data_IF_618875769173
#
_entry.id   IF_618875769173
#
_cell.length_a   1.000
_cell.length_b   1.000
_cell.length_c   1.000
_cell.angle_alpha   90.00
_cell.angle_beta   90.00
_cell.angle_gamma   90.00
#
_symmetry.space_group_name_H-M   'P 1'
#
loop_
_entity.id
_entity.type
_entity.pdbx_description
1 polymer ?
#
# COMPACT_ATOMS: atom_id res chain seq x y z
N UNK A 1 -12.80 7.64 -15.95
CA UNK A 1 -13.65 7.33 -15.14
C UNK A 1 -13.80 6.07 -14.77
N UNK A 2 -14.08 5.15 -15.94
CA UNK A 2 -14.27 3.18 -15.69
C UNK A 2 -13.05 3.20 -15.26
N UNK A 3 -11.81 2.79 -15.53
CA UNK A 3 -10.50 2.71 -14.74
C UNK A 3 -10.22 3.14 -13.33
N UNK A 4 -11.08 4.12 -13.09
CA UNK A 4 -10.98 4.39 -11.39
C UNK A 4 -11.95 3.40 -10.47
N UNK A 5 -12.66 3.58 -11.62
CA UNK A 5 -14.19 2.73 -10.64
C UNK A 5 -13.72 0.88 -10.83
N UNK A 6 -12.94 0.56 -11.45
CA UNK A 6 -12.30 -0.89 -11.54
C UNK A 6 -11.19 -1.20 -10.65
N UNK A 7 -10.35 0.27 -9.93
CA UNK A 7 -9.69 0.13 -9.13
C UNK A 7 -10.28 0.07 -7.68
N UNK A 8 -11.15 0.63 -7.99
CA UNK A 8 -12.23 0.56 -6.57
C UNK A 8 -12.43 -0.60 -6.03
N UNK A 9 -13.20 -1.17 -6.87
CA UNK A 9 -13.66 -2.82 -7.36
C UNK A 9 -12.79 -3.99 -6.96
N UNK A 10 -11.45 -3.62 -7.83
CA UNK A 10 -10.09 -4.51 -7.24
C UNK A 10 -10.15 -4.35 -5.28
N UNK A 11 -9.62 -2.64 -4.87
CA UNK A 11 -9.41 -2.72 -3.65
C UNK A 11 -10.62 -2.93 -2.44
N UNK A 12 -11.89 -3.26 -3.12
CA UNK A 12 -12.96 -3.81 -2.33
C UNK A 12 -12.78 -5.31 -2.31
N UNK A 13 -12.39 -6.09 -3.19
CA UNK A 13 -12.47 -7.59 -3.53
C UNK A 13 -10.99 -7.85 -2.78
N UNK A 14 -9.83 -6.79 -2.88
CA UNK A 14 -8.20 -7.08 -2.05
C UNK A 14 -8.86 -7.18 -0.76
N UNK A 15 -9.75 -6.59 -0.07
CA UNK A 15 -10.80 -6.81 1.49
C UNK A 15 -11.35 -7.68 1.59
N UNK A 16 -11.74 -8.24 0.32
CA UNK A 16 -12.99 -9.80 0.51
C UNK A 16 -11.58 -10.73 0.76
N UNK A 17 -10.54 -10.89 0.35
CA UNK A 17 -9.93 -11.64 -0.19
C UNK A 17 -8.79 -11.90 0.90
N UNK A 18 -8.59 -10.48 1.17
CA UNK A 18 -7.59 -11.03 2.78
C UNK A 18 -8.10 -11.27 3.86
N UNK A 19 -9.19 -11.63 4.27
CA UNK A 19 -10.06 -12.26 5.20
C UNK A 19 -10.06 -13.99 5.23
N UNK A 20 -9.64 -14.06 3.98
CA UNK A 20 -9.20 -15.61 3.47
C UNK A 20 -7.81 -16.10 3.63
N UNK A 21 -7.05 -14.94 4.27
CA UNK A 21 -5.40 -15.32 3.54
C UNK A 21 -5.40 -15.68 5.28
N UNK A 22 -4.99 -16.88 5.39
CA UNK A 22 -4.61 -17.63 6.77
C UNK A 22 -2.96 -16.80 7.57
N UNK A 23 -2.67 -16.81 8.91
CA UNK A 23 -1.59 -16.44 9.14
C UNK A 23 -0.49 -17.49 8.88
N UNK A 24 0.68 -17.17 8.39
CA UNK A 24 1.71 -18.35 7.70
C UNK A 24 3.01 -18.84 8.58
N UNK A 25 2.52 -19.29 9.45
CA UNK A 25 2.81 -20.11 11.04
C UNK A 25 4.79 -20.55 10.84
N UNK A 26 4.99 -21.00 9.79
CA UNK A 26 6.19 -20.90 9.34
C UNK A 26 7.15 -20.03 8.83
N UNK A 27 6.34 -18.50 8.58
CA UNK A 27 6.90 -16.99 8.31
C UNK A 27 6.99 -16.29 9.52
N UNK A 28 6.83 -16.59 11.03
CA UNK A 28 7.11 -15.65 12.18
C UNK A 28 5.97 -15.27 12.21
N UNK A 29 4.61 -16.05 12.11
CA UNK A 29 3.31 -15.55 12.52
C UNK A 29 2.85 -14.63 11.31
N UNK A 30 3.25 -14.06 10.38
CA UNK A 30 3.57 -12.68 8.79
C UNK A 30 2.40 -13.41 8.72
N UNK A 31 1.31 -11.99 7.95
CA UNK A 31 0.45 -12.13 7.41
C UNK A 31 0.97 -11.32 6.05
N UNK A 32 0.19 -11.47 4.49
CA UNK A 32 0.23 -11.10 4.16
C UNK A 32 -0.66 -10.16 4.09
N UNK A 33 -0.17 -8.78 3.40
CA UNK A 33 -0.90 -7.47 3.58
C UNK A 33 -1.16 -6.71 2.68
N UNK A 34 -2.35 -7.66 1.70
CA UNK A 34 -2.96 -7.57 0.26
C UNK A 34 -3.49 -6.41 0.15
N UNK A 35 -4.42 -5.36 0.87
CA UNK A 35 -5.15 -4.78 0.95
C UNK A 35 -3.99 -3.13 0.77
N UNK A 36 -2.58 -3.15 1.85
CA UNK A 36 -1.79 -2.41 1.39
C UNK A 36 -1.03 -2.74 -0.06
N UNK A 37 -0.25 -3.59 -0.38
CA UNK A 37 -0.31 -4.01 -1.62
C UNK A 37 -1.02 -2.79 -2.72
N UNK A 38 -1.98 -3.54 -3.12
CA UNK A 38 -3.53 -3.25 -3.94
C UNK A 38 -3.54 -1.71 -3.64
N UNK A 39 -3.69 -1.51 -2.50
CA UNK A 39 -3.56 0.16 -2.28
C UNK A 39 -2.25 0.99 -2.93
N UNK A 40 -1.47 0.24 -2.54
CA UNK A 40 -0.07 1.19 -3.48
C UNK A 40 0.32 0.70 -4.78
N UNK A 41 -0.54 -0.59 -5.48
CA UNK A 41 -0.40 -0.47 -6.72
C UNK A 41 -1.28 0.62 -7.12
N UNK A 42 -2.66 0.66 -6.90
CA UNK A 42 -3.47 1.62 -7.47
C UNK A 42 -2.84 2.99 -6.95
N UNK A 43 -1.92 3.42 -5.98
CA UNK A 43 -1.22 4.83 -5.95
C UNK A 43 -0.38 4.86 -7.19
N UNK A 44 0.53 3.92 -7.74
CA UNK A 44 1.49 3.86 -9.20
C UNK A 44 0.55 4.52 -10.36
N UNK A 45 -0.72 3.90 -10.63
CA UNK A 45 -1.18 4.35 -11.81
C UNK A 45 -2.45 5.12 -12.21
N UNK A 46 -2.95 5.98 -10.60
CA UNK A 46 -4.06 6.91 -10.87
C UNK A 46 -3.48 8.45 -10.47
N UNK A 47 -4.16 9.33 -10.95
CA UNK A 47 -3.56 10.71 -10.68
C UNK A 47 -3.60 10.94 -9.01
N UNK A 48 -2.71 12.06 -8.41
CA UNK A 48 -2.88 12.30 -7.37
C UNK A 48 -4.42 12.90 -6.20
N UNK A 49 -4.96 13.54 -7.15
CA UNK A 49 -6.80 13.47 -6.60
C UNK A 49 -7.25 12.29 -6.07
N UNK A 50 -7.52 11.34 -6.70
CA UNK A 50 -7.77 10.16 -6.96
C UNK A 50 -7.11 8.89 -5.72
N UNK A 51 -5.66 9.04 -6.15
CA UNK A 51 -5.19 8.21 -4.52
C UNK A 51 -5.50 8.70 -3.43
N UNK A 52 -5.42 10.30 -2.91
CA UNK A 52 -5.89 10.64 -2.17
C UNK A 52 -7.64 10.07 -1.80
N UNK A 53 -8.52 10.30 -1.92
CA UNK A 53 -9.48 9.42 -2.11
C UNK A 53 -9.84 8.02 -1.99
N UNK A 54 -8.58 7.13 -2.46
CA UNK A 54 -8.78 5.88 -2.26
C UNK A 54 -7.86 6.01 -0.98
N UNK A 55 -6.95 6.77 -0.63
CA UNK A 55 -6.41 6.72 0.89
C UNK A 55 -7.70 6.53 1.94
N UNK A 56 -8.05 8.01 1.69
CA UNK A 56 -9.25 7.79 2.98
C UNK A 56 -10.53 6.35 2.81
N UNK A 57 -10.75 6.12 1.69
CA UNK A 57 -11.76 4.84 1.56
C UNK A 57 -10.93 3.71 2.65
N UNK A 58 -10.07 3.73 1.90
CA UNK A 58 -9.28 2.15 2.39
C UNK A 58 -8.31 2.18 3.31
N UNK A 59 -7.83 3.84 4.10
CA UNK A 59 -7.98 3.50 5.51
C UNK A 59 -8.74 3.44 6.57
N UNK A 60 -10.37 4.39 5.97
CA UNK A 60 -11.58 4.25 6.76
C UNK A 60 -12.25 2.63 6.72
N UNK A 61 -12.09 1.97 5.58
CA UNK A 61 -12.38 0.50 6.06
C UNK A 61 -11.67 -0.50 6.78
N UNK A 62 -9.92 -0.17 6.18
CA UNK A 62 -9.23 -0.58 7.15
C UNK A 62 -9.48 -0.49 8.89
N UNK A 63 -9.34 1.01 9.46
CA UNK A 63 -9.83 1.14 10.78
C UNK A 63 -11.14 0.28 11.01
N UNK A 64 -12.57 0.98 10.25
CA UNK A 64 -13.63 0.36 10.96
C UNK A 64 -13.21 -1.22 10.90
N UNK A 65 -12.46 -1.99 9.88
CA UNK A 65 -12.31 -3.46 10.78
C UNK A 65 -11.56 -3.92 11.61
N UNK A 66 -10.59 -3.22 11.78
CA UNK A 66 -9.57 -3.75 12.61
C UNK A 66 -9.54 -2.78 13.90
N UNK A 67 -9.91 -1.64 13.89
CA UNK A 67 -10.10 -0.85 15.33
C UNK A 67 -11.06 -1.21 16.19
N UNK A 68 -12.31 -2.07 16.12
CA UNK A 68 -13.07 -2.47 16.96
C UNK A 68 -12.62 -3.74 17.59
N UNK A 69 -12.35 -4.39 18.91
CA UNK A 69 -12.29 -4.70 19.43
C UNK A 69 -12.80 -6.08 19.57
N UNK A 70 -13.05 -6.75 18.54
CA UNK A 70 -14.45 -8.10 19.01
C UNK A 70 -13.21 -9.10 20.12
N UNK A 71 -14.01 -8.95 21.24
CA UNK A 71 -13.53 -9.71 22.61
C UNK A 71 -13.45 -10.92 21.67
N UNK A 72 -12.70 -11.98 21.68
CA UNK A 72 -12.33 -13.16 21.08
C UNK A 72 -11.32 -13.45 21.70
N UNK A 73 -11.39 -13.95 23.32
CA UNK A 73 -10.50 -15.06 23.63
C UNK A 73 -9.12 -16.05 23.18
N UNK A 74 -8.50 -14.86 22.77
CA UNK A 74 -6.93 -15.73 22.24
C UNK A 74 -6.72 -14.52 22.58
N UNK A 75 -5.40 -15.17 23.45
CA UNK A 75 -4.48 -13.57 24.19
C UNK A 75 -2.91 -13.56 23.55
N UNK A 76 -3.16 -13.83 22.12
CA UNK A 76 -1.56 -13.54 21.27
C UNK A 76 -2.03 -12.16 19.95
N UNK A 77 -2.86 -11.83 20.35
CA UNK A 77 -3.34 -10.35 19.10
C UNK A 77 -2.27 -9.71 20.08
N UNK A 78 -0.90 -9.64 20.19
CA UNK A 78 -0.37 -9.03 21.03
C UNK A 78 0.28 -7.21 20.48
N UNK A 79 -0.72 -6.80 19.38
CA UNK A 79 -0.67 -5.68 19.05
C UNK A 79 -2.14 -5.89 18.59
N UNK A 80 -3.16 -5.12 19.35
CA UNK A 80 -4.17 -3.95 18.82
C UNK A 80 -3.89 -3.11 18.16
N UNK A 81 -4.89 -3.05 16.94
CA UNK A 81 -4.97 -1.77 16.45
C UNK A 81 -6.08 -0.75 16.94
N UNK A 82 -6.67 -1.38 17.63
CA UNK A 82 -7.46 -0.58 18.63
C UNK A 82 -6.52 0.46 19.42
N UNK A 83 -5.83 0.61 19.68
CA UNK A 83 -4.79 1.02 20.66
C UNK A 83 -4.05 2.41 19.25
N UNK A 84 -4.64 2.91 18.07
CA UNK A 84 -4.50 3.78 17.43
C UNK A 84 -5.27 4.47 17.87
N UNK A 85 -5.27 6.13 17.43
CA UNK A 85 -6.18 7.19 17.39
C UNK A 85 -7.05 7.07 15.84
N UNK A 86 -8.05 6.47 15.92
CA UNK A 86 -8.65 6.80 14.67
C UNK A 86 -8.49 7.64 13.07
N UNK A 87 -8.29 6.87 12.52
CA UNK A 87 -7.76 8.05 11.19
C UNK A 87 -6.11 8.07 11.47
N UNK A 88 -5.36 7.53 11.81
CA UNK A 88 -3.86 7.36 12.05
C UNK A 88 -3.23 6.68 10.69
N UNK A 89 -4.20 5.18 10.33
CA UNK A 89 -4.04 4.51 9.50
C UNK A 89 -4.21 5.32 8.00
N UNK A 90 -5.13 6.27 7.96
CA UNK A 90 -5.72 7.11 6.84
C UNK A 90 -4.96 8.45 6.27
N UNK A 91 -4.01 9.00 7.90
CA UNK A 91 -2.93 9.57 7.48
C UNK A 91 -1.60 8.52 6.94
N UNK A 92 -1.33 7.35 7.54
CA UNK A 92 -0.95 6.99 6.59
C UNK A 92 -0.39 6.73 5.07
N UNK A 93 -1.65 6.01 4.78
CA UNK A 93 -2.10 5.99 3.88
C UNK A 93 -1.49 6.77 2.71
N UNK A 94 -2.30 8.23 2.76
CA UNK A 94 -1.86 9.44 1.97
C UNK A 94 -0.82 9.62 2.10
N UNK A 95 0.23 9.67 3.28
CA UNK A 95 1.64 10.15 3.20
C UNK A 95 2.42 8.96 2.70
N UNK A 96 2.51 7.61 2.36
CA UNK A 96 3.02 6.68 1.89
C UNK A 96 2.61 6.47 0.41
N UNK A 97 1.47 6.55 0.19
CA UNK A 97 0.89 6.85 -1.07
C UNK A 97 1.42 7.71 -1.65
N UNK A 98 1.19 9.07 -0.63
CA UNK A 98 2.31 10.45 -1.43
C UNK A 98 3.42 10.35 -1.99
N UNK A 99 4.16 9.75 -1.28
CA UNK A 99 5.61 8.93 -1.16
C UNK A 99 5.77 8.07 -2.58
N UNK A 100 5.35 7.08 -2.52
CA UNK A 100 5.05 6.75 -4.18
C UNK A 100 4.48 6.80 -5.12
N UNK A 101 4.22 8.23 -5.43
CA UNK A 101 3.61 8.86 -6.75
C UNK A 101 5.08 9.57 -7.16
N UNK A 102 6.00 9.94 -6.24
CA UNK A 102 7.47 10.44 -6.88
C UNK A 102 8.06 9.21 -7.70
N UNK A 103 7.68 7.91 -7.85
CA UNK A 103 7.48 6.61 -8.64
C UNK A 103 6.88 6.71 -10.03
N UNK A 104 5.78 6.84 -10.09
CA UNK A 104 5.63 7.50 -11.10
C UNK A 104 6.19 7.66 -12.80
N UNK A 105 6.99 7.97 -12.62
CA UNK A 105 7.64 8.78 -13.40
C UNK A 105 8.20 7.51 -14.18
N UNK A 106 9.22 7.03 -13.31
CA UNK A 106 10.20 5.71 -13.91
C UNK A 106 9.20 4.65 -13.97
N UNK A 107 7.59 4.09 -13.52
CA UNK A 107 7.49 3.22 -14.09
C UNK A 107 6.71 3.42 -15.63
N UNK A 108 6.64 4.73 -16.07
CA UNK A 108 6.45 5.09 -17.66
C UNK A 108 7.70 4.42 -18.29
N UNK A 109 9.15 4.36 -17.96
CA UNK A 109 10.03 3.98 -18.58
C UNK A 109 10.31 2.31 -18.66
N UNK A 110 9.28 1.56 -18.25
CA UNK A 110 8.88 0.06 -18.51
C UNK A 110 10.14 -0.25 -17.49
N UNK A 111 10.53 0.14 -16.25
CA UNK A 111 11.45 -0.71 -15.13
C UNK A 111 10.24 -0.99 -14.19
N UNK A 112 9.94 -1.95 -14.54
CA UNK A 112 8.90 -2.73 -13.19
C UNK A 112 9.22 -2.70 -11.83
N UNK A 113 10.84 -3.71 -11.62
CA UNK A 113 11.25 -3.87 -10.85
C UNK A 113 11.20 -2.55 -9.33
N UNK A 114 11.52 -1.38 -10.14
CA UNK A 114 11.78 -0.75 -8.87
C UNK A 114 10.15 0.00 -8.40
N UNK A 115 9.28 0.24 -9.02
CA UNK A 115 7.54 -0.13 -8.45
C UNK A 115 7.72 -0.83 -7.43
N UNK A 116 8.08 -2.30 -7.40
CA UNK A 116 8.00 -3.59 -7.13
C UNK A 116 8.72 -3.40 -5.50
N UNK A 117 9.99 -2.77 -5.76
CA UNK A 117 10.42 -2.06 -4.47
C UNK A 117 9.98 -1.37 -3.60
N UNK A 118 9.43 -0.21 -3.88
CA UNK A 118 9.09 0.48 -3.35
C UNK A 118 7.90 0.24 -2.91
N UNK A 119 7.17 -0.91 -3.29
CA UNK A 119 6.07 -1.05 -2.64
C UNK A 119 6.06 -2.11 -1.07
N UNK A 120 7.60 -2.60 -1.45
CA UNK A 120 8.02 -3.12 -0.49
C UNK A 120 8.64 -2.68 0.80
N UNK A 121 8.83 -1.36 0.16
CA UNK A 121 9.65 -0.22 1.18
C UNK A 121 8.60 0.40 2.13
N UNK A 122 7.81 1.06 1.09
CA UNK A 122 6.37 1.48 1.64
C UNK A 122 6.25 0.60 2.96
N UNK A 123 5.62 -0.67 2.31
CA UNK A 123 4.81 -1.59 3.37
C UNK A 123 5.76 -1.99 5.09
N UNK A 124 6.74 -1.62 4.67
CA UNK A 124 7.44 -2.27 5.99
C UNK A 124 7.85 -0.72 6.55
N UNK A 125 8.21 0.67 5.79
CA UNK A 125 7.92 1.86 6.90
C UNK A 125 6.55 2.20 7.64
N UNK A 126 5.47 1.88 6.63
CA UNK A 126 4.20 2.00 7.17
C UNK A 126 4.22 0.79 8.59
N UNK A 127 4.64 -0.12 8.44
CA UNK A 127 4.10 -1.02 9.87
C UNK A 127 5.56 -0.89 11.07
N UNK A 128 6.55 -0.24 10.57
CA UNK A 128 7.32 0.11 11.37
C UNK A 128 6.83 1.47 12.31
N UNK A 129 6.25 2.55 11.15
CA UNK A 129 5.51 3.76 12.11
C UNK A 129 4.58 3.16 13.23
N UNK A 130 3.70 2.08 12.93
CA UNK A 130 2.38 1.85 13.79
C UNK A 130 2.86 1.33 14.96
N UNK A 131 3.69 0.31 14.27
CA UNK A 131 4.75 -0.20 15.85
C UNK A 131 5.61 0.75 16.69
N UNK A 132 6.02 1.53 16.06
CA UNK A 132 6.55 2.78 16.94
C UNK A 132 6.14 3.90 17.93
N UNK A 133 4.43 3.84 17.16
CA UNK A 133 3.32 4.87 17.91
C UNK A 133 2.75 3.93 18.69
N UNK A 134 2.29 2.38 18.36
CA UNK A 134 1.87 1.87 19.69
C UNK A 134 2.92 1.43 20.80
N UNK A 135 4.08 1.41 20.12
CA UNK A 135 5.07 1.29 21.33
C UNK A 135 5.34 2.39 22.22
N UNK A 136 5.25 3.74 21.96
CA UNK A 136 5.47 4.74 22.46
C UNK A 136 3.84 4.86 22.95
N UNK A 137 2.67 4.54 22.62
CA UNK A 137 2.00 4.93 23.69
C UNK A 137 1.46 4.00 24.66
N UNK A 138 2.11 2.36 24.73
CA UNK A 138 2.09 1.80 25.57
C UNK A 138 3.38 1.78 26.99
N UNK A 139 4.25 2.59 26.34
CA UNK A 139 5.43 3.37 27.31
C UNK A 139 6.96 1.66 27.50
N UNK A 140 6.43 1.06 26.78
CA UNK A 140 7.15 -0.11 26.80
C UNK A 140 7.91 -0.59 24.94
N UNK A 141 8.99 -0.53 24.98
CA UNK A 141 9.49 -0.63 23.49
C UNK A 141 10.19 -2.00 24.15
N UNK A 142 9.53 -3.28 23.59
CA UNK A 142 10.02 -4.53 23.55
C UNK A 142 10.45 -5.06 21.87
N UNK A 143 11.87 -4.90 21.87
CA UNK A 143 12.48 -5.16 20.45
C UNK A 143 12.87 -6.42 20.56
N UNK A 144 11.98 -7.64 20.12
CA UNK A 144 12.42 -8.92 20.00
C UNK A 144 12.65 -9.02 18.61
N UNK A 145 13.72 -10.29 18.24
CA UNK A 145 13.82 -10.12 16.76
C UNK A 145 13.06 -11.36 16.25
N UNK A 146 11.96 -11.71 16.63
CA UNK A 146 10.84 -12.57 15.82
C UNK A 146 10.17 -11.36 15.67
N UNK A 147 9.91 -10.34 15.97
CA UNK A 147 9.04 -9.46 15.49
C UNK A 147 9.62 -8.28 14.47
N UNK A 148 10.73 -8.13 14.50
CA UNK A 148 11.11 -7.72 13.23
C UNK A 148 11.94 -8.79 11.85
N UNK A 149 11.95 -10.07 12.26
CA UNK A 149 11.41 -11.20 11.15
C UNK A 149 10.00 -11.16 10.79
N UNK A 150 9.38 -10.65 11.48
CA UNK A 150 7.76 -10.61 11.16
C UNK A 150 7.17 -9.82 10.41
N UNK A 151 7.88 -8.57 10.73
CA UNK A 151 7.13 -7.37 9.95
C UNK A 151 7.95 -6.91 8.38
N UNK A 152 9.40 -7.72 8.69
CA UNK A 152 10.32 -7.99 7.25
C UNK A 152 9.48 -9.16 6.17
N UNK A 153 9.10 -10.61 6.88
CA UNK A 153 8.79 -11.22 5.88
C UNK A 153 7.20 -10.57 5.49
N UNK A 154 6.43 -9.93 6.44
CA UNK A 154 5.19 -9.31 6.23
C UNK A 154 5.54 -8.55 4.75
N UNK A 155 5.94 -7.14 4.65
CA UNK A 155 6.38 -6.56 3.88
C UNK A 155 7.19 -7.32 2.49
N UNK A 156 8.29 -8.38 2.60
CA UNK A 156 8.28 -9.25 1.21
C UNK A 156 7.51 -9.78 0.53
N UNK A 157 6.37 -10.46 1.66
CA UNK A 157 5.10 -10.98 0.89
C UNK A 157 4.20 -10.48 0.56
N UNK A 158 3.65 -8.99 0.72
CA UNK A 158 3.55 -8.07 0.07
C UNK A 158 4.43 -7.31 -1.10
N UNK A 159 5.27 -7.29 -0.94
CA UNK A 159 6.33 -6.74 -2.07
C UNK A 159 5.88 -7.86 -3.58
N UNK A 160 6.29 -9.35 -2.98
CA UNK A 160 5.88 -10.22 -3.72
C UNK A 160 4.71 -10.33 -4.34
N UNK A 161 4.08 -9.89 -4.04
CA UNK A 161 2.09 -10.20 -4.05
C UNK A 161 1.95 -8.58 -5.14
N UNK A 162 2.74 -7.76 -5.26
CA UNK A 162 2.70 -6.30 -6.10
C UNK A 162 2.71 -6.65 -7.63
N UNK A 163 4.08 -7.55 -7.93
CA UNK A 163 4.08 -7.74 -9.52
C UNK A 163 3.18 -8.25 -10.21
N UNK A 164 1.85 -9.33 -9.70
CA UNK A 164 0.86 -9.81 -10.13
C UNK A 164 -0.05 -8.55 -9.10
N UNK A 165 -0.06 -7.86 -9.23
CA UNK A 165 -1.65 -6.93 -9.07
C UNK A 165 -0.90 -5.92 -9.80
N UNK A 166 0.30 -5.41 -10.43
CA UNK A 166 0.76 -4.37 -10.82
C UNK A 166 0.69 -4.96 -12.59
N UNK A 167 0.81 -6.16 -12.40
CA UNK A 167 0.40 -6.74 -14.34
C UNK A 167 -0.97 -6.84 -14.38
N UNK A 168 -1.69 -7.09 -13.01
CA UNK A 168 -3.54 -7.67 -13.41
C UNK A 168 -3.90 -6.09 -13.68
N UNK A 169 -3.58 -4.75 -12.73
CA UNK A 169 -3.24 -3.11 -13.61
C UNK A 169 -3.41 -2.74 -14.63
N UNK A 170 -2.47 -2.95 -14.93
CA UNK A 170 -1.55 -3.01 -16.40
C UNK A 170 -2.51 -3.27 -17.63
N UNK A 171 -3.37 -5.13 -17.19
CA UNK A 171 -3.65 -5.26 -18.42
C UNK A 171 -5.39 -4.65 -18.20
N UNK A 172 -6.01 -4.40 -17.27
CA UNK A 172 -7.07 -3.87 -16.83
C UNK A 172 -6.69 -2.24 -17.63
N UNK A 173 -6.05 -1.18 -17.71
CA UNK A 173 -5.66 -0.49 -18.23
C UNK A 173 -5.77 -0.39 -19.82
N UNK A 174 -4.78 -1.15 -20.45
CA UNK A 174 -4.95 -1.88 -21.85
C UNK A 174 -6.27 -1.44 -22.55
N UNK A 175 -7.60 -2.22 -21.66
CA UNK A 175 -8.50 -2.52 -21.59
C UNK A 175 -9.30 -1.50 -21.62
N UNK A 176 -9.32 -0.31 -20.87
CA UNK A 176 -9.87 0.77 -20.32
C UNK A 176 -9.38 1.74 -21.50
N UNK A 177 -8.52 1.87 -21.75
CA UNK A 177 -7.70 2.76 -22.42
C UNK A 177 -7.08 3.55 -22.21
N UNK A 178 -6.57 3.30 -20.93
CA UNK A 178 -6.33 4.32 -19.55
C UNK A 178 -4.92 5.16 -19.93
N UNK A 179 -4.39 6.01 -20.93
CA UNK A 179 -3.11 6.44 -21.16
C UNK A 179 -2.88 7.75 -19.73
N UNK A 180 -2.29 7.01 -18.64
CA UNK A 180 -1.82 7.87 -17.51
C UNK A 180 -1.50 9.46 -18.02
N UNK A 181 -2.27 10.52 -18.07
CA UNK A 181 -1.86 11.48 -18.28
C UNK A 181 -1.20 12.50 -16.77
N UNK A 182 -0.16 13.16 -17.52
CA UNK A 182 0.92 13.65 -16.80
C UNK A 182 0.12 15.28 -16.81
N UNK A 183 -1.16 15.46 -15.90
CA UNK A 183 -1.63 16.78 -15.81
C UNK A 183 -0.51 17.36 -14.90
N UNK A 184 0.70 18.25 -14.91
CA UNK A 184 1.59 18.61 -14.47
C UNK A 184 2.33 18.80 -15.32
N UNK A 185 2.34 20.65 -15.46
CA UNK A 185 3.70 21.43 -15.65
C UNK A 185 4.01 20.44 -17.15
N UNK A 186 3.51 21.32 -18.79
CA UNK A 186 4.41 21.40 -19.69
C UNK A 186 5.40 22.71 -19.71
N UNK A 187 6.70 21.98 -19.41
CA UNK A 187 7.90 22.44 -19.94
C UNK A 187 7.88 22.06 -21.10
N UNK A 188 7.73 22.58 -22.12
CA UNK A 188 8.41 22.93 -23.22
C UNK A 188 9.81 23.33 -23.83
N UNK A 189 10.44 22.16 -23.55
CA UNK A 189 12.02 22.64 -24.06
C UNK A 189 11.92 21.86 -25.48
N UNK A 190 11.74 22.81 -26.00
CA UNK A 190 11.82 22.95 -27.62
C UNK A 190 13.84 23.10 -27.76
N UNK A 191 14.04 21.85 -27.66
CA UNK A 191 15.36 21.38 -28.14
C UNK A 191 15.70 21.07 -29.34
N UNK A 192 14.96 22.00 -29.89
CA UNK A 192 15.55 21.82 -31.66
C UNK A 192 16.37 22.30 -31.95
N UNK A 193 18.09 21.54 -31.96
CA UNK A 193 19.38 21.76 -32.19
C UNK A 193 19.11 21.35 -33.23
N UNK A 194 18.97 23.11 -34.07
CA UNK A 194 19.36 22.98 -35.77
C UNK A 194 21.30 22.46 -36.09
N UNK A 195 20.75 21.66 -37.49
CA UNK A 195 22.14 21.17 -38.36
C UNK A 195 23.54 21.75 -37.48
N UNK A 196 24.23 20.56 -37.73
CA UNK A 196 25.77 20.79 -38.95
C UNK A 196 25.73 19.70 -39.35
#
# INVERSE_FOLDING_TARGET
>A
MIYCLLITVLLILAFFLQEFIPVLEWAYHSRMLLVHATFFCAAVTVPYPVMLMLAFVAGFVWEARYHLPITAGNEVAAFSQAELHFGFTIFLFGLLGSVIQGVRPLFRRGRWELPVLMIGVCTLVGILIQYLVISFHRGEFNWTGDLWFNMLMTALFSMLASPFILLLMSRMAKWTGYKIRMEGITRKYSFYGDAF
#
